data_IF_247999763891
#
_entry.id   IF_247999763891
#
_cell.length_a   1.000
_cell.length_b   1.000
_cell.length_c   1.000
_cell.angle_alpha   90.00
_cell.angle_beta   90.00
_cell.angle_gamma   90.00
#
_symmetry.space_group_name_H-M   'P 1'
#
loop_
_entity.id
_entity.type
_entity.pdbx_description
1 polymer ?
#
# COMPACT_ATOMS: atom_id res chain seq x y z
N UNK A 1 16.62 -36.03 14.25
CA UNK A 1 15.60 -35.80 13.27
C UNK A 1 15.38 -34.41 13.05
N UNK A 2 15.83 -34.14 12.05
CA UNK A 2 16.14 -32.62 11.90
C UNK A 2 14.91 -31.97 11.36
N UNK A 3 14.45 -30.56 11.60
CA UNK A 3 13.19 -30.09 10.98
C UNK A 3 13.53 -29.62 9.62
N UNK A 4 13.58 -30.62 8.68
CA UNK A 4 13.77 -30.26 7.06
C UNK A 4 12.05 -30.09 6.21
N UNK A 5 11.55 -28.86 6.16
CA UNK A 5 10.39 -28.25 5.61
C UNK A 5 9.64 -27.08 5.35
N UNK A 6 10.50 -26.24 7.04
CA UNK A 6 9.85 -24.51 6.92
C UNK A 6 11.57 -23.57 6.17
N UNK A 7 12.33 -23.81 5.68
CA UNK A 7 13.47 -23.05 5.14
C UNK A 7 13.05 -23.44 3.25
N UNK A 8 12.29 -24.02 3.11
CA UNK A 8 12.65 -24.41 1.28
C UNK A 8 11.04 -23.67 0.72
N UNK A 9 10.01 -23.63 1.51
CA UNK A 9 8.65 -22.45 1.47
C UNK A 9 8.90 -21.27 1.17
N UNK A 10 9.80 -21.21 2.59
CA UNK A 10 10.00 -19.31 2.17
C UNK A 10 11.22 -18.63 1.33
N UNK A 11 12.39 -19.47 0.72
CA UNK A 11 13.18 -18.91 -0.58
C UNK A 11 12.32 -19.68 -1.88
N UNK A 12 11.14 -20.26 -2.30
CA UNK A 12 10.23 -20.08 -3.05
C UNK A 12 9.26 -19.42 -3.46
N UNK A 13 9.05 -18.70 -1.80
CA UNK A 13 7.74 -17.81 -1.96
C UNK A 13 8.90 -16.08 -2.14
N UNK A 14 10.11 -15.62 -2.03
CA UNK A 14 10.95 -14.77 -2.04
C UNK A 14 11.40 -14.81 -3.85
N UNK A 15 11.55 -15.82 -4.20
CA UNK A 15 11.87 -15.82 -5.43
C UNK A 15 11.00 -15.93 -6.54
N UNK A 16 9.53 -15.91 -6.22
CA UNK A 16 8.63 -15.06 -6.99
C UNK A 16 7.94 -14.02 -6.81
N UNK A 17 8.35 -13.74 -5.44
CA UNK A 17 7.96 -12.17 -5.03
C UNK A 17 8.93 -11.29 -6.06
N UNK A 18 10.47 -11.65 -5.99
CA UNK A 18 11.25 -11.17 -6.43
C UNK A 18 11.16 -10.81 -8.49
N UNK A 19 10.70 -11.68 -9.21
CA UNK A 19 10.22 -11.95 -10.47
C UNK A 19 8.97 -10.78 -10.80
N UNK A 20 8.01 -10.98 -9.28
CA UNK A 20 6.66 -9.98 -9.43
C UNK A 20 6.63 -8.72 -9.51
N UNK A 21 7.92 -8.14 -8.74
CA UNK A 21 7.94 -6.80 -7.92
C UNK A 21 8.86 -5.67 -8.99
N UNK A 22 8.87 -6.24 -10.13
CA UNK A 22 9.16 -5.74 -11.66
C UNK A 22 8.13 -4.63 -12.41
N UNK A 23 7.17 -4.01 -11.31
CA UNK A 23 6.44 -3.20 -11.89
C UNK A 23 5.50 -2.58 -10.96
N UNK A 24 5.03 -3.97 -10.20
CA UNK A 24 3.39 -4.23 -9.79
C UNK A 24 2.90 -4.33 -8.23
N UNK A 25 4.59 -3.48 -7.47
CA UNK A 25 4.34 -3.73 -5.98
C UNK A 25 3.41 -3.24 -4.75
N UNK A 26 2.42 -2.00 -5.59
CA UNK A 26 1.24 -1.61 -5.21
C UNK A 26 0.40 -2.42 -5.01
N UNK A 27 -0.17 -3.24 -6.66
CA UNK A 27 -1.35 -4.38 -7.13
C UNK A 27 -1.24 -5.57 -5.76
N UNK A 28 0.06 -5.65 -5.03
CA UNK A 28 0.11 -6.68 -4.13
C UNK A 28 -0.45 -6.15 -2.80
N UNK A 29 0.24 -4.95 -2.67
CA UNK A 29 -0.32 -4.82 -1.27
C UNK A 29 -1.91 -4.08 -0.98
N UNK A 30 -2.36 -3.79 -2.22
CA UNK A 30 -3.85 -3.07 -2.54
C UNK A 30 -4.59 -4.57 -2.41
N UNK A 31 -4.11 -5.76 -2.81
CA UNK A 31 -4.75 -6.93 -2.89
C UNK A 31 -5.01 -7.17 -1.14
N UNK A 32 -3.86 -7.52 -0.53
CA UNK A 32 -3.61 -7.99 0.79
C UNK A 32 -4.99 -6.88 1.65
N UNK A 33 -4.84 -5.84 0.89
CA UNK A 33 -6.06 -4.76 1.71
C UNK A 33 -6.77 -4.84 1.59
N UNK A 34 -7.36 -5.34 0.53
CA UNK A 34 -8.91 -5.24 -0.27
C UNK A 34 -9.09 -7.15 0.90
N UNK A 35 -8.47 -7.74 1.20
CA UNK A 35 -8.54 -9.13 1.44
C UNK A 35 -8.63 -8.99 3.22
N UNK A 36 -7.66 -8.15 4.26
CA UNK A 36 -7.68 -8.31 5.06
C UNK A 36 -9.34 -7.30 5.54
N UNK A 37 -10.08 -6.06 4.54
CA UNK A 37 -10.45 -5.43 5.21
C UNK A 37 -12.26 -6.31 4.70
N UNK A 38 -12.07 -7.36 3.71
CA UNK A 38 -13.33 -7.84 3.51
C UNK A 38 -13.35 -8.89 5.32
N UNK A 39 -12.50 -9.15 5.67
CA UNK A 39 -12.61 -10.24 6.95
C UNK A 39 -12.51 -9.22 8.02
N UNK A 40 -12.82 -8.16 8.30
CA UNK A 40 -12.91 -6.92 9.09
C UNK A 40 -14.19 -6.87 9.41
N UNK A 41 -15.31 -7.29 8.34
CA UNK A 41 -16.52 -7.32 8.54
C UNK A 41 -17.37 -8.62 8.73
N UNK A 42 -16.32 -9.34 9.10
CA UNK A 42 -16.87 -10.57 10.21
C UNK A 42 -16.47 -11.80 9.43
N UNK A 43 -16.83 -12.68 9.35
CA UNK A 43 -15.80 -13.84 9.19
C UNK A 43 -16.05 -13.93 7.65
N UNK A 44 -15.40 -13.94 6.61
CA UNK A 44 -15.54 -14.20 4.90
C UNK A 44 -15.14 -15.68 4.44
N UNK A 45 -16.35 -15.98 3.90
CA UNK A 45 -16.19 -17.03 3.30
C UNK A 45 -14.76 -17.52 1.95
N UNK A 46 -14.02 -18.47 1.90
CA UNK A 46 -13.65 -18.27 0.71
C UNK A 46 -14.13 -17.65 -0.80
N UNK A 47 -14.92 -17.92 -1.53
CA UNK A 47 -15.61 -18.04 -2.41
C UNK A 47 -15.73 -16.61 -2.64
N UNK A 48 -16.12 -15.66 -1.11
CA UNK A 48 -16.54 -14.20 -1.20
C UNK A 48 -15.40 -13.55 -1.33
N UNK A 49 -14.43 -13.67 -0.41
CA UNK A 49 -12.93 -13.34 -0.65
C UNK A 49 -12.48 -13.43 -2.16
N UNK A 50 -12.89 -14.29 -3.21
CA UNK A 50 -11.74 -14.42 -4.09
C UNK A 50 -12.72 -13.24 -5.18
N UNK A 51 -13.95 -13.46 -5.06
CA UNK A 51 -15.21 -12.69 -6.03
C UNK A 51 -14.70 -11.26 -5.54
N UNK A 52 -14.23 -10.75 -4.46
CA UNK A 52 -14.25 -9.67 -3.86
C UNK A 52 -12.75 -8.88 -4.54
N UNK A 53 -11.51 -9.81 -4.43
CA UNK A 53 -10.32 -9.43 -5.07
C UNK A 53 -10.37 -9.73 -6.42
N UNK A 54 -11.33 -10.31 -7.33
CA UNK A 54 -11.45 -10.17 -9.07
C UNK A 54 -10.48 -11.12 -9.01
N UNK A 55 -9.56 -11.95 -8.84
CA UNK A 55 -8.31 -12.70 -8.97
C UNK A 55 -8.83 -14.54 -9.30
N UNK A 56 -7.49 -14.72 -10.28
CA UNK A 56 -7.88 -16.32 -10.68
C UNK A 56 -7.76 -17.52 -9.14
N UNK A 57 -8.20 -18.43 -9.83
CA UNK A 57 -8.10 -19.00 -8.61
C UNK A 57 -6.77 -19.50 -7.83
N UNK A 58 -5.53 -19.63 -8.67
CA UNK A 58 -4.33 -19.96 -8.48
C UNK A 58 -3.61 -18.70 -7.76
N UNK A 59 -4.01 -17.86 -8.44
CA UNK A 59 -3.63 -16.19 -7.95
C UNK A 59 -3.91 -15.82 -6.19
N UNK A 60 -5.26 -16.25 -6.38
CA UNK A 60 -6.04 -15.91 -5.01
C UNK A 60 -5.05 -16.74 -3.85
N UNK A 61 -5.22 -17.85 -4.19
CA UNK A 61 -5.16 -18.74 -3.39
C UNK A 61 -3.65 -18.49 -2.63
N UNK A 62 -2.14 -18.61 -3.68
CA UNK A 62 -1.14 -17.59 -3.50
C UNK A 62 -1.79 -16.31 -2.19
N UNK A 63 -2.19 -15.19 -2.79
CA UNK A 63 -2.62 -14.35 -1.20
C UNK A 63 -2.50 -14.79 -0.28
N UNK A 64 -4.17 -15.35 -0.45
CA UNK A 64 -4.75 -16.15 1.20
C UNK A 64 -3.79 -16.87 1.73
N UNK A 65 -2.55 -17.47 1.14
CA UNK A 65 -1.48 -18.12 1.75
C UNK A 65 -1.00 -17.58 2.59
N UNK A 66 -0.20 -16.13 1.78
CA UNK A 66 0.75 -15.09 2.09
C UNK A 66 -0.07 -14.33 3.33
N UNK A 67 -1.04 -14.10 3.01
CA UNK A 67 -1.80 -13.00 4.54
C UNK A 67 -1.85 -14.10 5.33
N UNK A 68 -2.11 -15.27 5.29
CA UNK A 68 -2.41 -16.42 6.63
C UNK A 68 -1.15 -16.22 7.43
N UNK A 69 0.15 -16.53 6.73
CA UNK A 69 1.61 -16.58 6.73
C UNK A 69 2.09 -15.05 7.71
N UNK A 70 1.81 -14.61 7.35
CA UNK A 70 2.09 -12.79 7.79
C UNK A 70 1.21 -12.70 8.63
N UNK A 71 0.35 -13.23 9.42
CA UNK A 71 -0.89 -13.26 10.07
C UNK A 71 -1.62 -12.43 10.21
N UNK A 72 -1.80 -11.36 8.97
CA UNK A 72 -2.88 -10.67 8.99
C UNK A 72 -4.36 -11.01 8.49
N UNK A 73 -4.94 -12.78 8.14
CA UNK A 73 -6.41 -13.08 8.25
C UNK A 73 -5.33 -14.15 8.78
N UNK A 74 -6.83 -14.95 9.65
CA UNK A 74 -6.87 -16.17 10.24
C UNK A 74 -8.08 -17.34 9.83
N UNK A 75 -7.57 -18.23 9.64
CA UNK A 75 -8.63 -19.38 9.29
C UNK A 75 -9.81 -20.02 10.47
N UNK A 76 -10.80 -19.67 10.72
CA UNK A 76 -11.70 -20.01 11.79
C UNK A 76 -11.74 -21.24 11.97
N UNK A 77 -12.75 -21.82 12.95
CA UNK A 77 -13.01 -23.47 12.96
C UNK A 77 -14.25 -23.48 11.40
N UNK A 78 -15.14 -22.28 11.21
CA UNK A 78 -16.20 -22.67 10.58
C UNK A 78 -15.68 -22.92 9.18
N UNK A 79 -14.46 -22.92 8.74
CA UNK A 79 -13.37 -23.02 7.51
C UNK A 79 -13.84 -21.67 6.93
N UNK A 80 -14.11 -20.16 7.68
CA UNK A 80 -13.86 -19.16 7.09
C UNK A 80 -12.80 -18.18 7.53
N UNK A 81 -12.96 -17.08 7.20
CA UNK A 81 -11.53 -15.98 7.38
C UNK A 81 -11.84 -14.78 7.97
N UNK A 82 -10.98 -14.48 9.14
CA UNK A 82 -10.95 -13.20 9.61
C UNK A 82 -9.92 -12.87 10.34
N UNK A 83 -9.72 -10.95 10.12
CA UNK A 83 -9.13 -10.65 10.12
C UNK A 83 -8.31 -10.62 11.37
N UNK A 84 -7.06 -10.67 11.46
CA UNK A 84 -6.18 -10.67 12.89
C UNK A 84 -6.34 -8.93 12.94
N UNK A 85 -6.11 -8.77 14.37
CA UNK A 85 -5.43 -7.35 15.33
C UNK A 85 -3.95 -6.93 14.41
N UNK A 86 -3.06 -7.72 14.13
CA UNK A 86 -2.21 -7.54 12.91
C UNK A 86 -2.72 -6.97 11.90
N UNK A 87 -3.89 -7.95 11.26
CA UNK A 87 -4.18 -7.36 9.86
C UNK A 87 -4.96 -5.81 10.10
N UNK A 88 -5.55 -5.62 10.95
CA UNK A 88 -6.25 -4.69 11.31
C UNK A 88 -5.43 -3.26 11.64
N UNK A 89 -4.31 -3.43 12.30
CA UNK A 89 -3.13 -2.41 11.77
C UNK A 89 -2.37 -2.12 10.91
N UNK A 90 -2.00 -3.15 10.06
CA UNK A 90 -1.73 -3.42 8.34
C UNK A 90 -2.53 -2.06 7.63
N UNK A 91 -4.13 -2.12 8.30
CA UNK A 91 -5.13 -0.99 7.13
C UNK A 91 -4.90 0.32 7.55
N UNK A 92 -4.75 -0.04 8.84
CA UNK A 92 -4.09 1.48 9.32
C UNK A 92 -3.13 2.00 9.08
N UNK A 93 -1.96 1.37 8.55
CA UNK A 93 -0.78 2.30 8.40
C UNK A 93 -1.00 2.35 6.52
N UNK A 94 -1.36 1.55 5.85
CA UNK A 94 -1.55 1.82 4.65
C UNK A 94 -2.64 2.76 4.55
N UNK A 95 -3.85 3.14 5.32
CA UNK A 95 -4.28 4.83 4.91
C UNK A 95 -3.89 5.78 5.27
N UNK A 96 -2.52 6.11 6.59
CA UNK A 96 -1.56 6.48 6.71
C UNK A 96 -0.61 7.04 5.66
N UNK A 97 -0.25 5.64 5.00
CA UNK A 97 0.61 6.17 3.89
C UNK A 97 -0.30 6.93 2.81
N UNK A 98 -0.85 6.42 2.82
CA UNK A 98 -2.13 7.17 0.79
C UNK A 98 -2.40 8.82 1.66
N UNK A 99 -2.76 8.82 3.20
CA UNK A 99 -2.54 10.32 3.34
C UNK A 99 -1.32 10.96 3.38
N UNK A 100 -0.32 10.64 3.72
CA UNK A 100 1.12 11.33 3.47
C UNK A 100 1.47 11.56 2.12
N UNK A 101 0.80 10.27 1.13
CA UNK A 101 1.35 10.55 -0.03
C UNK A 101 0.45 11.86 -0.95
N UNK A 102 -0.76 11.86 -0.61
CA UNK A 102 -1.70 12.94 -0.95
C UNK A 102 -1.31 14.12 -0.67
N UNK A 103 -0.83 14.22 0.75
CA UNK A 103 -0.48 15.18 0.94
C UNK A 103 0.77 15.90 0.39
N UNK A 104 2.14 14.85 0.56
CA UNK A 104 2.85 15.39 -0.45
C UNK A 104 2.63 15.87 -1.70
N UNK A 105 1.84 15.21 -2.31
CA UNK A 105 1.22 15.39 -3.77
C UNK A 105 1.04 17.14 -3.91
N UNK A 106 -0.32 17.32 -2.96
CA UNK A 106 -0.54 18.15 -2.58
C UNK A 106 0.05 19.69 -2.37
N UNK A 107 1.42 19.32 -1.54
CA UNK A 107 2.38 20.23 -1.01
C UNK A 107 3.12 20.36 -2.37
N UNK A 108 3.40 19.48 -3.43
CA UNK A 108 4.30 19.45 -4.70
C UNK A 108 3.17 20.47 -5.91
N UNK A 109 2.20 20.44 -5.76
CA UNK A 109 1.59 21.00 -6.49
C UNK A 109 1.53 23.05 -6.13
N UNK A 110 1.18 22.71 -4.74
CA UNK A 110 1.40 24.16 -4.59
C UNK A 110 2.41 24.85 -4.70
N UNK A 111 3.99 24.08 -4.59
CA UNK A 111 5.20 24.93 -4.63
C UNK A 111 5.47 24.76 -6.33
N UNK A 112 4.58 24.04 -7.07
CA UNK A 112 4.98 23.99 -8.53
C UNK A 112 4.16 25.33 -9.00
N UNK A 113 2.58 25.48 -8.42
CA UNK A 113 1.90 26.84 -8.39
C UNK A 113 2.74 28.11 -7.74
N UNK A 114 3.26 28.01 -7.16
CA UNK A 114 4.37 29.06 -6.41
C UNK A 114 5.24 29.62 -7.47
N UNK A 115 6.29 28.47 -7.92
CA UNK A 115 7.49 28.96 -8.73
C UNK A 115 7.10 28.86 -10.42
N UNK A 116 5.83 28.91 -10.53
CA UNK A 116 5.29 28.83 -12.51
C UNK A 116 4.57 30.29 -12.04
N UNK A 117 4.24 31.00 -11.84
CA UNK A 117 3.96 32.13 -11.49
C UNK A 117 1.92 31.88 -11.86
N UNK A 118 1.42 31.39 -12.40
CA UNK A 118 0.23 31.00 -12.76
C UNK A 118 -0.84 32.13 -11.62
N UNK A 119 -0.84 32.76 -11.05
CA UNK A 119 -1.12 33.66 -10.23
C UNK A 119 -1.96 34.59 -11.62
N UNK A 120 -3.40 34.66 -11.99
CA UNK A 120 -4.14 35.16 -12.35
C UNK A 120 -4.33 37.00 -11.74
N UNK A 121 -3.57 37.61 -12.06
CA UNK A 121 -4.02 39.37 -11.97
C UNK A 121 -3.34 39.55 -10.58
N UNK A 122 -2.34 40.43 -10.37
CA UNK A 122 -1.91 41.46 -9.57
C UNK A 122 -1.22 42.68 -11.10
N UNK A 123 -1.67 43.67 -11.19
CA UNK A 123 -0.83 44.71 -11.96
C UNK A 123 -0.15 45.41 -11.43
N UNK A 124 1.31 45.52 -11.88
CA UNK A 124 1.48 46.97 -11.11
C UNK A 124 2.14 46.32 -10.11
N UNK A 125 3.76 47.03 -9.83
CA UNK A 125 4.33 47.10 -8.51
C UNK A 125 6.03 46.21 -7.82
N UNK A 126 6.67 47.06 -8.70
CA UNK A 126 8.21 47.64 -7.84
C UNK A 126 8.74 45.98 -7.90
N UNK A 127 9.63 45.41 -9.09
CA UNK A 127 10.74 45.12 -8.60
C UNK A 127 11.95 45.48 -7.74
N UNK A 128 12.13 45.40 -6.84
CA UNK A 128 13.16 46.02 -5.85
C UNK A 128 14.54 46.23 -6.42
N UNK A 129 15.21 47.18 -6.81
CA UNK A 129 16.37 47.58 -6.83
C UNK A 129 16.60 47.50 -5.84
N UNK A 130 17.39 46.55 -4.63
CA UNK A 130 18.35 46.39 -3.86
C UNK A 130 19.84 45.76 -4.30
N UNK A 131 20.76 47.05 -4.47
CA UNK A 131 21.69 46.46 -4.68
C UNK A 131 22.43 46.41 -3.21
N UNK A 132 22.93 45.06 -3.46
CA UNK A 132 23.40 44.56 -2.41
C UNK A 132 25.05 45.33 -1.64
N UNK A 133 25.34 46.16 -0.44
CA UNK A 133 26.68 46.78 -0.30
C UNK A 133 27.53 46.30 0.31
N UNK A 134 27.53 44.87 0.50
CA UNK A 134 28.56 44.57 1.15
C UNK A 134 29.38 43.54 0.42
N UNK A 135 29.22 43.72 -1.30
CA UNK A 135 30.35 42.94 -2.21
C UNK A 135 31.02 44.42 -2.48
N UNK A 136 32.83 44.60 -1.82
CA UNK A 136 33.71 45.14 -2.20
C UNK A 136 34.95 44.70 -1.51
#
# INVERSE_FOLDING_TARGET
>A
MGVVGEEEGGAYLKFRVKRWCGGRMRDTVEVAAALVEACMKGEAAHSTLRRRVGLNHESFAVYVEACTAAGLIARTPNGRYSATQRGARFLELQRLREHHIREAETLTEALLHTLTGSGAGQPGGHWWGHADPEWR
#
